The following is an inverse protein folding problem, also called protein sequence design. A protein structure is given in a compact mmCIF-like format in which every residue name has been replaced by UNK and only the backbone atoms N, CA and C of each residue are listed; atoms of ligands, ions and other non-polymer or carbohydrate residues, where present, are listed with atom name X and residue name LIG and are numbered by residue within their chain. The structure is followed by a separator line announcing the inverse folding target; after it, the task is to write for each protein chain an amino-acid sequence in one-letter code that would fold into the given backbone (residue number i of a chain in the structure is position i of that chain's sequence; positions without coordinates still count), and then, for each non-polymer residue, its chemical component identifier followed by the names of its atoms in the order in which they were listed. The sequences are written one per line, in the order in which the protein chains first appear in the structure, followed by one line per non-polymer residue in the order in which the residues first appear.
data_IF_472899317327
#
_entry.id   IF_472899317327
#
_cell.length_a   1.000
_cell.length_b   1.000
_cell.length_c   1.000
_cell.angle_alpha   90.00
_cell.angle_beta   90.00
_cell.angle_gamma   90.00
#
_symmetry.space_group_name_H-M   'P 1'
#
loop_
_entity.id
_entity.type
_entity.pdbx_description
1 polymer ?
#
# COMPACT_ATOMS: atom_id res chain seq x y z
N UNK A 1 -22.54 -27.99 3.03
CA UNK A 1 -21.10 -26.88 4.02
C UNK A 1 -21.93 -25.13 2.85
N UNK A 2 -22.24 -24.77 1.67
CA UNK A 2 -22.81 -24.02 1.34
C UNK A 2 -24.26 -22.94 1.85
N UNK A 3 -24.66 -23.96 2.90
CA UNK A 3 -26.06 -23.36 3.28
C UNK A 3 -25.67 -21.81 4.41
N UNK A 4 -26.65 -20.90 4.31
CA UNK A 4 -26.47 -19.70 4.56
C UNK A 4 -25.83 -19.58 6.23
N UNK A 5 -26.45 -20.56 7.19
CA UNK A 5 -25.97 -20.77 8.59
C UNK A 5 -24.89 -20.62 8.67
N UNK A 6 -24.18 -22.31 7.91
CA UNK A 6 -22.99 -23.25 8.06
C UNK A 6 -21.74 -21.55 7.75
N UNK A 7 -22.15 -21.07 6.57
CA UNK A 7 -21.30 -19.88 5.83
C UNK A 7 -21.36 -18.88 7.38
N UNK A 8 -21.98 -18.29 7.61
CA UNK A 8 -22.22 -17.45 8.58
C UNK A 8 -21.31 -17.55 9.42
N UNK A 9 -20.98 -18.92 10.49
CA UNK A 9 -20.58 -19.88 11.58
C UNK A 9 -19.03 -19.91 11.27
N UNK A 10 -18.85 -20.26 9.97
CA UNK A 10 -17.42 -20.07 9.33
C UNK A 10 -16.32 -18.99 9.68
N UNK A 11 -17.48 -17.91 9.11
CA UNK A 11 -17.00 -16.20 8.74
C UNK A 11 -16.98 -15.90 10.19
N UNK A 12 -17.73 -16.06 10.84
CA UNK A 12 -17.77 -15.57 12.50
C UNK A 12 -16.66 -16.48 13.22
N UNK A 13 -16.81 -17.67 12.83
CA UNK A 13 -15.27 -18.13 13.94
C UNK A 13 -13.58 -18.06 13.66
N UNK A 14 -13.15 -17.34 12.22
CA UNK A 14 -12.20 -17.04 12.05
C UNK A 14 -12.15 -15.05 12.90
N UNK A 15 -12.96 -14.60 12.98
CA UNK A 15 -13.48 -13.20 13.87
C UNK A 15 -13.78 -13.26 15.20
N UNK A 16 -14.22 -14.62 15.77
CA UNK A 16 -14.25 -14.74 17.42
C UNK A 16 -13.42 -14.23 18.43
N UNK A 17 -14.16 -13.94 19.11
CA UNK A 17 -13.35 -13.45 20.46
C UNK A 17 -13.23 -13.87 21.60
N UNK A 18 -14.40 -14.34 21.89
CA UNK A 18 -15.53 -15.07 22.76
C UNK A 18 -15.14 -16.75 22.75
N UNK A 19 -14.29 -17.32 22.36
CA UNK A 19 -14.20 -18.67 22.32
C UNK A 19 -12.92 -19.12 23.66
N UNK A 20 -13.42 -20.57 24.11
CA UNK A 20 -13.22 -21.22 24.88
C UNK A 20 -11.60 -21.69 24.61
N UNK A 21 -10.53 -21.39 25.53
CA UNK A 21 -9.40 -21.62 25.77
C UNK A 21 -9.10 -22.73 24.55
N UNK A 22 -9.22 -23.71 24.71
CA UNK A 22 -9.58 -25.16 24.18
C UNK A 22 -9.79 -24.97 21.86
N UNK A 23 -10.96 -24.01 21.97
CA UNK A 23 -11.29 -23.76 20.96
C UNK A 23 -10.68 -22.84 19.98
N UNK A 24 -10.26 -21.54 21.27
CA UNK A 24 -9.77 -20.02 20.58
C UNK A 24 -8.88 -20.25 19.43
N UNK A 25 -7.86 -21.26 19.38
CA UNK A 25 -7.12 -21.53 18.15
C UNK A 25 -7.46 -22.32 17.03
N UNK A 26 -8.11 -23.44 17.59
CA UNK A 26 -8.72 -24.48 16.55
C UNK A 26 -9.43 -24.08 15.69
N UNK A 27 -10.99 -23.29 16.12
CA UNK A 27 -11.83 -22.95 15.12
C UNK A 27 -11.69 -21.81 14.25
N UNK A 28 -11.09 -20.99 14.64
CA UNK A 28 -10.58 -19.76 13.74
C UNK A 28 -9.52 -20.50 12.88
N UNK A 29 -8.84 -21.28 13.03
CA UNK A 29 -7.89 -22.01 11.98
C UNK A 29 -8.79 -23.06 11.13
N UNK A 30 -9.41 -24.21 11.50
CA UNK A 30 -10.16 -24.79 10.48
C UNK A 30 -10.82 -23.90 9.70
N UNK A 31 -11.25 -23.02 10.18
CA UNK A 31 -12.72 -22.05 9.72
C UNK A 31 -12.13 -21.91 8.81
N UNK A 32 -10.53 -20.98 8.64
CA UNK A 32 -9.88 -20.03 7.83
C UNK A 32 -9.44 -20.98 6.70
N UNK A 33 -9.23 -22.46 6.68
CA UNK A 33 -8.44 -23.34 5.84
C UNK A 33 -9.33 -23.83 5.64
N UNK A 34 -10.88 -24.18 5.56
CA UNK A 34 -11.83 -24.67 4.96
C UNK A 34 -12.14 -23.88 3.81
N UNK A 35 -12.31 -22.24 3.95
CA UNK A 35 -12.49 -21.48 2.74
C UNK A 35 -11.15 -21.08 1.60
N UNK A 36 -10.32 -21.20 2.56
CA UNK A 36 -9.04 -21.66 1.80
C UNK A 36 -8.75 -22.33 0.93
N UNK A 37 -9.33 -24.00 1.02
CA UNK A 37 -9.25 -24.42 0.06
C UNK A 37 -10.29 -24.02 -1.26
N UNK A 38 -10.36 -22.79 -1.33
CA UNK A 38 -11.03 -21.98 -2.78
C UNK A 38 -12.02 -22.54 -3.24
N UNK A 39 -13.13 -23.67 -2.64
CA UNK A 39 -14.02 -24.24 -3.27
C UNK A 39 -14.89 -22.67 -3.90
N UNK A 40 -14.77 -22.82 -5.08
CA UNK A 40 -15.60 -21.65 -5.97
C UNK A 40 -17.13 -21.59 -5.30
N UNK A 41 -18.30 -22.37 -5.05
CA UNK A 41 -19.73 -22.89 -4.71
C UNK A 41 -19.67 -21.74 -3.45
N UNK A 42 -18.22 -22.29 -2.55
CA UNK A 42 -17.97 -21.12 -1.12
C UNK A 42 -18.07 -20.10 -1.42
N UNK A 43 -17.23 -19.65 -2.09
CA UNK A 43 -16.81 -17.88 -2.86
C UNK A 43 -18.11 -17.46 -2.86
N UNK A 44 -18.30 -18.16 -4.09
CA UNK A 44 -19.82 -17.44 -5.02
C UNK A 44 -20.92 -17.11 -3.83
N UNK A 45 -20.80 -18.41 -3.15
CA UNK A 45 -21.86 -18.12 -2.12
C UNK A 45 -21.81 -16.54 -1.51
N UNK A 46 -20.69 -16.63 -0.42
CA UNK A 46 -20.41 -15.72 -0.11
C UNK A 46 -20.57 -14.21 -0.71
N UNK A 47 -19.62 -13.79 -1.92
CA UNK A 47 -19.25 -12.52 -2.47
C UNK A 47 -20.64 -12.29 -3.37
N UNK A 48 -21.00 -13.58 -3.57
CA UNK A 48 -21.92 -12.77 -4.73
C UNK A 48 -23.22 -12.87 -4.57
N UNK A 49 -23.92 -14.26 -3.73
CA UNK A 49 -25.20 -14.52 -3.43
C UNK A 49 -25.54 -13.90 -2.06
N UNK A 50 -24.33 -13.80 -1.47
CA UNK A 50 -25.21 -13.75 0.50
C UNK A 50 -24.14 -12.32 0.62
N UNK A 51 -24.55 -11.17 0.10
CA UNK A 51 -23.18 -9.38 0.77
C UNK A 51 -23.32 -9.31 1.94
N UNK A 52 -24.21 -9.79 2.45
CA UNK A 52 -24.68 -9.69 4.01
C UNK A 52 -23.37 -10.35 5.03
N UNK A 53 -23.14 -11.51 4.55
CA UNK A 53 -21.96 -12.06 5.14
C UNK A 53 -20.44 -11.38 5.10
N UNK A 54 -20.38 -11.18 3.77
CA UNK A 54 -19.35 -10.30 3.42
C UNK A 54 -19.42 -9.06 4.01
N UNK A 55 -20.21 -8.17 4.23
CA UNK A 55 -20.27 -6.90 5.46
C UNK A 55 -20.06 -7.36 6.23
N UNK A 56 -21.04 -8.08 7.21
CA UNK A 56 -20.49 -8.95 8.48
C UNK A 56 -18.34 -8.92 9.02
N UNK A 57 -18.51 -10.35 7.48
CA UNK A 57 -16.64 -10.15 7.87
C UNK A 57 -16.10 -9.37 7.95
N UNK A 58 -16.50 -7.97 6.45
CA UNK A 58 -15.66 -6.90 6.79
C UNK A 58 -15.61 -5.59 7.90
N UNK A 59 -16.75 -6.23 8.78
CA UNK A 59 -16.96 -5.12 10.03
C UNK A 59 -15.92 -5.65 11.05
N UNK A 60 -14.98 -6.74 11.01
CA UNK A 60 -14.06 -7.07 11.65
C UNK A 60 -12.88 -6.03 11.61
N UNK A 61 -12.90 -4.61 10.66
CA UNK A 61 -12.29 -3.87 10.76
C UNK A 61 -12.97 -2.30 11.34
N UNK A 62 -14.13 -2.53 11.70
CA UNK A 62 -14.74 -1.46 12.63
C UNK A 62 -14.61 -1.53 13.69
N UNK A 63 -13.13 -2.83 14.43
CA UNK A 63 -13.17 -3.07 15.59
C UNK A 63 -12.00 -1.72 15.98
N UNK A 64 -11.78 -0.85 17.29
CA UNK A 64 -11.19 -0.02 17.51
C UNK A 64 -9.35 -0.21 17.35
N UNK A 65 -8.96 0.76 16.17
CA UNK A 65 -7.45 0.71 16.07
C UNK A 65 -6.97 1.77 16.89
N UNK A 66 -5.20 0.99 17.03
CA UNK A 66 -4.42 2.00 17.84
C UNK A 66 -4.73 3.25 17.08
N UNK A 67 -5.25 4.38 18.12
CA UNK A 67 -5.07 5.90 17.65
C UNK A 67 -3.86 5.59 17.51
N UNK A 68 -3.17 6.73 16.43
CA UNK A 68 -2.10 7.24 15.87
C UNK A 68 -1.15 7.90 16.52
N UNK A 69 -0.12 7.90 17.19
CA UNK A 69 0.03 8.66 18.57
C UNK A 69 0.82 9.83 18.22
N UNK A 70 0.49 11.20 18.65
CA UNK A 70 1.55 12.40 18.54
C UNK A 70 2.03 12.41 19.69
N UNK A 71 3.04 12.90 19.59
CA UNK A 71 3.92 13.21 20.84
C UNK A 71 3.42 14.15 22.01
N UNK A 72 2.73 14.85 21.60
CA UNK A 72 1.33 15.42 22.59
C UNK A 72 0.43 14.55 23.13
N UNK A 73 0.33 13.48 22.90
CA UNK A 73 -0.60 12.50 23.42
C UNK A 73 -0.43 12.17 24.66
N UNK A 74 -1.40 11.89 25.73
CA UNK A 74 -0.96 10.84 26.86
C UNK A 74 -0.24 9.73 26.58
N UNK A 75 0.53 9.60 27.43
CA UNK A 75 0.80 7.80 27.18
C UNK A 75 -0.20 7.04 28.06
N UNK A 76 -1.25 6.91 26.85
CA UNK A 76 -2.15 5.78 27.94
C UNK A 76 -1.52 4.61 27.71
N UNK A 77 -1.78 3.39 28.54
CA UNK A 77 -1.51 2.40 28.67
C UNK A 77 -2.34 1.34 27.69
N UNK A 78 -1.63 0.10 27.20
CA UNK A 78 -2.29 -0.12 26.37
C UNK A 78 -3.72 -0.81 26.62
N UNK A 79 -4.63 -0.06 25.43
CA UNK A 79 -6.00 0.16 26.44
C UNK A 79 -6.40 -1.47 25.79
N UNK A 80 -7.24 -2.51 26.55
CA UNK A 80 -7.43 -3.67 26.59
C UNK A 80 -9.04 -3.64 25.40
N UNK A 81 -8.43 -4.50 24.43
CA UNK A 81 -9.58 -4.65 23.55
C UNK A 81 -9.26 -3.75 22.69
N UNK A 82 -7.85 -2.58 22.58
CA UNK A 82 -7.75 -2.10 21.11
C UNK A 82 -6.80 -2.20 20.11
N UNK A 83 -7.30 -2.71 18.85
CA UNK A 83 -6.07 -2.91 17.76
C UNK A 83 -6.84 -4.22 17.64
N UNK A 84 -5.93 -4.79 16.54
CA UNK A 84 -6.59 -6.31 15.69
C UNK A 84 -5.52 -7.36 16.38
N UNK A 85 -6.05 -8.44 16.92
CA UNK A 85 -5.36 -9.89 16.88
C UNK A 85 -4.43 -10.10 15.81
N UNK A 86 -3.16 -9.72 15.59
CA UNK A 86 -2.59 -10.50 14.85
C UNK A 86 -2.80 -11.78 14.07
N UNK A 87 -2.94 -12.88 14.82
CA UNK A 87 -3.18 -14.25 14.04
C UNK A 87 -4.38 -13.70 13.27
N UNK A 88 -5.45 -13.63 14.31
CA UNK A 88 -7.17 -13.04 13.62
C UNK A 88 -6.99 -12.43 12.36
N UNK A 89 -6.15 -11.28 11.79
CA UNK A 89 -5.85 -10.13 11.34
C UNK A 89 -5.51 -11.24 9.61
N UNK A 90 -4.58 -12.29 10.44
CA UNK A 90 -3.94 -12.90 9.16
C UNK A 90 -4.90 -13.80 8.86
N UNK A 91 -5.29 -13.97 9.65
CA UNK A 91 -6.87 -15.50 8.72
C UNK A 91 -7.72 -14.07 8.05
N UNK A 92 -8.13 -13.11 8.66
CA UNK A 92 -9.41 -12.46 7.91
C UNK A 92 -8.76 -11.82 6.21
N UNK A 93 -7.61 -11.83 6.62
CA UNK A 93 -6.21 -11.16 5.42
C UNK A 93 -6.35 -12.23 4.18
N UNK A 94 -5.72 -13.22 5.10
CA UNK A 94 -6.17 -14.75 3.91
C UNK A 94 -6.84 -15.19 3.10
N UNK A 95 -8.34 -15.42 3.94
CA UNK A 95 -9.50 -14.81 3.48
C UNK A 95 -10.25 -13.93 2.28
N UNK A 96 -9.81 -12.58 2.79
CA UNK A 96 -10.55 -11.77 1.75
C UNK A 96 -9.35 -11.83 0.43
N UNK A 97 -7.84 -12.55 0.56
CA UNK A 97 -7.12 -13.07 -0.47
C UNK A 97 -7.67 -13.65 -1.31
N UNK A 98 -8.48 -14.42 -0.54
CA UNK A 98 -9.26 -15.93 -1.37
C UNK A 98 -10.34 -15.55 -2.56
N UNK A 99 -10.81 -14.05 -1.84
CA UNK A 99 -12.18 -13.67 -2.57
C UNK A 99 -11.71 -12.82 -3.60
N UNK A 100 -10.57 -11.75 -3.21
CA UNK A 100 -9.71 -10.95 -4.22
C UNK A 100 -9.50 -11.73 -5.56
N UNK A 101 -8.47 -13.09 -5.36
CA UNK A 101 -7.96 -13.69 -6.42
C UNK A 101 -9.50 -15.01 -7.35
N UNK A 102 -11.15 -15.11 -6.08
CA UNK A 102 -11.61 -15.98 -7.52
C UNK A 102 -12.52 -14.76 -7.83
N UNK A 103 -13.21 -14.13 -7.15
CA UNK A 103 -14.47 -12.81 -7.52
C UNK A 103 -13.85 -11.76 -7.58
N UNK A 104 -12.66 -11.14 -8.47
CA UNK A 104 -11.98 -10.02 -8.15
C UNK A 104 -13.18 -8.54 -8.43
N UNK A 105 -13.90 -8.73 -9.23
CA UNK A 105 -14.48 -7.85 -10.02
C UNK A 105 -15.72 -7.38 -8.56
N UNK A 106 -16.05 -8.32 -8.05
CA UNK A 106 -17.28 -8.32 -7.17
C UNK A 106 -16.67 -7.79 -5.65
N UNK A 107 -15.07 -8.27 -5.54
CA UNK A 107 -13.98 -7.74 -4.70
C UNK A 107 -13.83 -6.46 -4.63
N UNK A 108 -13.66 -5.99 -5.94
CA UNK A 108 -13.40 -4.69 -6.15
C UNK A 108 -14.58 -3.45 -6.01
N UNK A 109 -15.64 -3.90 -6.74
CA UNK A 109 -16.80 -3.45 -6.46
C UNK A 109 -17.63 -2.88 -4.86
N UNK A 110 -17.13 -3.88 -4.33
CA UNK A 110 -17.26 -4.10 -2.49
C UNK A 110 -17.17 -2.93 -2.32
N UNK A 111 -15.34 -3.16 -2.14
CA UNK A 111 -14.46 -2.10 -1.74
C UNK A 111 -15.03 -0.68 -1.96
N UNK A 112 -15.12 -0.58 -3.17
CA UNK A 112 -15.47 1.07 -4.08
C UNK A 112 -16.84 1.22 -3.51
N UNK A 113 -17.83 0.47 -3.30
CA UNK A 113 -19.20 0.95 -3.14
C UNK A 113 -19.17 1.73 -1.72
N UNK A 114 -18.01 1.74 -0.52
CA UNK A 114 -17.90 2.75 0.39
C UNK A 114 -16.86 2.76 0.29
N UNK A 115 -16.42 4.61 0.65
CA UNK A 115 -15.15 4.98 0.94
C UNK A 115 -14.48 4.72 1.92
N UNK A 116 -15.21 4.85 3.00
CA UNK A 116 -15.36 4.53 4.75
C UNK A 116 -14.37 3.28 4.58
N UNK A 117 -14.59 1.78 3.24
CA UNK A 117 -13.48 0.65 3.45
C UNK A 117 -12.17 1.20 3.75
N UNK A 118 -11.45 2.13 2.30
CA UNK A 118 -10.49 2.63 2.48
C UNK A 118 -9.89 2.96 3.90
N UNK A 119 -10.78 4.00 4.61
CA UNK A 119 -10.61 4.75 5.73
C UNK A 119 -9.88 3.46 6.93
N UNK A 120 -11.04 2.34 6.84
CA UNK A 120 -10.91 1.08 8.13
C UNK A 120 -9.59 0.33 7.76
N UNK A 121 -9.26 0.46 6.31
CA UNK A 121 -7.89 -0.40 6.20
C UNK A 121 -6.73 0.63 6.56
N UNK A 122 -6.66 1.74 6.41
CA UNK A 122 -5.54 2.86 6.74
C UNK A 122 -5.82 2.68 7.84
N UNK A 123 -6.80 2.59 8.85
CA UNK A 123 -7.18 2.52 10.27
C UNK A 123 -6.32 1.97 10.97
N UNK A 124 -5.83 0.67 10.68
CA UNK A 124 -4.80 -0.89 11.25
C UNK A 124 -3.72 -0.97 9.84
N UNK A 125 -3.18 -0.12 9.43
CA UNK A 125 -1.78 -0.14 8.95
C UNK A 125 -0.99 -0.97 9.85
N UNK A 126 -0.78 -0.38 10.96
CA UNK A 126 0.08 -0.96 12.33
C UNK A 126 0.04 -2.70 12.13
N UNK A 127 -0.89 -3.34 11.73
CA UNK A 127 -0.94 -4.89 11.38
C UNK A 127 -0.45 -5.17 10.02
N UNK A 128 0.65 -5.67 10.40
CA UNK A 128 1.31 -6.41 9.14
C UNK A 128 0.70 -7.09 7.72
N UNK A 129 -0.45 -8.14 8.44
CA UNK A 129 -1.87 -8.51 7.17
C UNK A 129 -2.47 -7.54 6.50
N UNK A 130 -2.60 -6.34 7.57
CA UNK A 130 -3.81 -5.10 6.83
C UNK A 130 -2.78 -4.24 5.84
N UNK A 131 -1.55 -4.16 6.15
CA UNK A 131 -0.71 -3.63 5.49
C UNK A 131 -0.13 -4.24 3.60
N UNK A 132 -0.51 -5.21 3.70
CA UNK A 132 -0.38 -6.61 2.88
C UNK A 132 -1.66 -6.64 2.46
N UNK A 133 -2.52 -6.79 3.11
CA UNK A 133 -3.96 -6.11 1.76
C UNK A 133 -4.03 -5.40 1.42
N UNK A 134 -3.38 -4.54 1.83
CA UNK A 134 -3.46 -3.13 0.85
C UNK A 134 -3.10 -2.78 -0.10
N UNK A 135 -1.90 -3.29 0.10
CA UNK A 135 -0.59 -3.55 -1.14
C UNK A 135 -0.93 -4.69 -2.22
N UNK A 136 -1.87 -5.79 -1.71
CA UNK A 136 -2.62 -6.40 -2.74
C UNK A 136 -3.92 -5.66 -3.05
N UNK A 137 -4.13 -5.03 -2.92
CA UNK A 137 -5.52 -4.12 -3.41
C UNK A 137 -5.01 -3.02 -4.88
N UNK A 138 -3.57 -2.78 -4.40
CA UNK A 138 -2.55 -2.00 -5.53
C UNK A 138 -1.72 -3.13 -6.55
N UNK A 139 -1.60 -4.32 -6.26
CA UNK A 139 -1.19 -4.98 -6.93
C UNK A 139 -2.47 -5.74 -8.31
N UNK A 140 -3.97 -5.48 -7.88
CA UNK A 140 -4.93 -6.08 -8.60
C UNK A 140 -4.99 -4.74 -9.96
N UNK A 141 -4.51 -3.89 -9.55
CA UNK A 141 -4.41 -3.11 -10.84
C UNK A 141 -3.53 -3.38 -12.27
N UNK A 142 -2.83 -4.82 -11.86
CA UNK A 142 -2.27 -5.26 -13.12
C UNK A 142 -3.54 -6.07 -13.62
N UNK A 143 -4.63 -6.56 -13.05
CA UNK A 143 -5.77 -7.57 -13.50
C UNK A 143 -6.80 -6.58 -14.02
N UNK A 144 -6.94 -7.01 -15.76
CA UNK A 144 -8.03 -6.50 -15.73
C UNK A 144 -9.02 -5.80 -15.16
N UNK A 145 -9.66 -6.65 -14.30
CA UNK A 145 -10.92 -6.79 -13.20
C UNK A 145 -10.50 -6.19 -12.24
N UNK A 146 -9.54 -5.59 -12.05
CA UNK A 146 -8.68 -4.33 -10.96
C UNK A 146 -8.64 -3.06 -11.14
N UNK A 147 -8.86 -2.75 -12.53
CA UNK A 147 -8.51 -1.03 -13.51
C UNK A 147 -9.50 -0.24 -12.75
N UNK A 148 -8.34 0.54 -12.35
CA UNK A 148 -9.20 1.95 -11.94
C UNK A 148 -9.15 2.11 -10.09
N UNK A 149 -8.68 0.58 -9.60
CA UNK A 149 -8.70 0.61 -8.07
C UNK A 149 -8.02 1.79 -7.64
N UNK A 150 -6.59 1.58 -7.83
CA UNK A 150 -5.38 2.80 -8.03
C UNK A 150 -6.44 4.04 -7.59
N UNK A 151 -6.73 4.24 -8.63
CA UNK A 151 -7.00 6.10 -8.79
C UNK A 151 -8.30 5.96 -7.84
N UNK A 152 -9.37 4.82 -7.45
CA UNK A 152 -10.05 5.18 -6.67
C UNK A 152 -9.30 4.85 -5.26
N UNK A 153 -8.28 4.86 -4.78
CA UNK A 153 -7.78 4.62 -3.90
C UNK A 153 -7.40 6.00 -3.57
N UNK A 154 -6.08 6.48 -4.57
CA UNK A 154 -5.90 7.77 -4.48
C UNK A 154 -6.83 9.00 -4.66
N UNK A 155 -8.08 8.75 -4.78
CA UNK A 155 -9.08 9.90 -4.56
C UNK A 155 -9.77 10.29 -3.72
N UNK A 156 -9.67 8.87 -3.02
CA UNK A 156 -10.30 9.11 -1.16
C UNK A 156 -8.91 8.81 -0.43
N UNK A 157 -8.06 9.66 -0.71
CA UNK A 157 -6.87 9.98 0.32
C UNK A 157 -5.74 8.86 0.84
N UNK A 158 -5.81 7.83 -0.17
CA UNK A 158 -4.88 7.32 -0.05
C UNK A 158 -3.49 7.59 0.50
N UNK A 159 -3.17 8.55 -0.16
CA UNK A 159 -1.83 9.23 -0.74
C UNK A 159 -1.32 10.43 0.46
N UNK A 160 -2.49 11.14 0.57
CA UNK A 160 -2.28 12.20 1.64
C UNK A 160 -2.51 11.57 2.97
N UNK A 161 -3.18 10.41 3.72
CA UNK A 161 -3.25 10.12 4.69
C UNK A 161 -1.65 9.26 4.65
N UNK A 162 -0.74 8.71 3.84
CA UNK A 162 0.40 8.11 4.30
C UNK A 162 1.71 9.23 4.52
N UNK A 163 1.43 10.29 3.53
CA UNK A 163 2.16 11.37 3.62
C UNK A 163 2.24 12.15 4.84
N UNK A 164 0.59 12.09 5.41
CA UNK A 164 0.51 12.86 7.07
C UNK A 164 0.75 11.73 7.94
N UNK A 165 1.04 10.33 7.95
CA UNK A 165 1.62 10.17 8.80
C UNK A 165 2.94 9.83 9.08
N UNK A 166 3.88 11.11 7.47
CA UNK A 166 5.03 11.13 8.04
C UNK A 166 5.39 12.72 8.98
N UNK A 167 3.99 13.48 8.94
CA UNK A 167 3.93 14.62 10.19
C UNK A 167 4.84 14.64 11.43
N UNK A 168 6.19 14.97 11.83
CA UNK A 168 7.38 15.16 12.15
C UNK A 168 6.56 15.01 14.00
N UNK A 169 5.09 15.20 13.78
CA UNK A 169 4.84 14.95 15.77
C UNK A 169 4.26 13.63 15.91
N UNK A 170 4.39 13.03 14.84
CA UNK A 170 3.64 11.90 14.87
C UNK A 170 5.05 10.64 15.45
N UNK A 171 4.81 9.51 16.34
CA UNK A 171 5.50 8.50 16.24
C UNK A 171 6.52 8.49 15.50
N UNK A 172 7.71 7.38 15.71
CA UNK A 172 8.81 6.65 14.67
C UNK A 172 8.00 5.70 13.80
N UNK A 173 6.82 5.05 14.67
CA UNK A 173 6.34 3.70 13.83
C UNK A 173 5.75 4.19 12.83
N UNK A 174 4.49 5.20 12.66
CA UNK A 174 3.81 5.90 11.42
C UNK A 174 4.62 6.42 10.59
N UNK A 175 5.80 6.86 10.51
CA UNK A 175 7.05 7.12 9.81
C UNK A 175 7.58 6.51 8.85
N UNK A 176 7.51 5.12 9.50
CA UNK A 176 8.04 3.78 9.09
C UNK A 176 6.98 2.60 8.66
N UNK A 177 5.38 3.00 9.09
CA UNK A 177 4.76 1.99 8.03
C UNK A 177 4.39 3.23 6.91
N UNK A 178 4.44 4.14 7.14
CA UNK A 178 4.28 5.03 5.56
C UNK A 178 5.27 5.25 4.31
N UNK A 179 6.08 4.67 5.21
CA UNK A 179 7.49 4.88 4.41
C UNK A 179 7.57 3.44 3.42
N UNK A 180 7.13 2.57 4.41
CA UNK A 180 7.22 0.73 4.05
C UNK A 180 6.10 0.99 2.77
N UNK A 181 5.38 1.48 2.99
CA UNK A 181 4.03 1.26 2.23
C UNK A 181 3.85 2.07 1.01
N UNK A 182 4.90 3.44 0.68
CA UNK A 182 5.00 4.19 0.31
C UNK A 182 6.03 3.79 -0.95
N UNK A 183 7.04 3.61 -0.46
CA UNK A 183 8.11 2.52 -1.12
C UNK A 183 8.04 1.04 -2.02
N UNK A 184 6.95 0.14 -1.24
CA UNK A 184 6.38 -0.89 -2.25
C UNK A 184 5.42 -0.57 -3.19
N UNK A 185 4.85 0.88 -2.92
CA UNK A 185 3.82 1.16 -3.97
C UNK A 185 5.00 1.33 -5.23
N UNK A 186 5.74 2.28 -5.06
CA UNK A 186 7.06 2.81 -5.65
C UNK A 186 7.57 1.73 -6.17
N UNK A 187 7.80 0.62 -5.84
CA UNK A 187 8.49 -0.39 -6.64
C UNK A 187 7.82 -1.62 -7.19
N UNK A 188 6.41 -1.73 -7.51
CA UNK A 188 5.21 -2.16 -7.74
C UNK A 188 5.15 -1.49 -9.57
N UNK A 189 4.91 0.07 -9.35
CA UNK A 189 5.04 0.74 -10.33
C UNK A 189 6.19 0.50 -11.68
N UNK A 190 7.03 -0.51 -11.39
CA UNK A 190 8.10 -1.38 -11.92
C UNK A 190 8.28 -2.52 -11.95
N UNK A 191 7.97 -3.30 -11.32
CA UNK A 191 7.49 -4.84 -11.60
C UNK A 191 6.80 -5.18 -12.53
N UNK A 192 5.87 -4.47 -12.83
CA UNK A 192 5.06 -4.57 -14.06
C UNK A 192 5.83 -4.66 -15.36
N UNK A 193 6.99 -4.12 -15.71
CA UNK A 193 7.80 -3.95 -16.71
C UNK A 193 8.81 -5.18 -17.06
N UNK A 194 8.70 -5.72 -15.94
CA UNK A 194 10.25 -7.41 -15.77
C UNK A 194 9.50 -8.05 -15.21
N UNK A 195 8.73 -9.06 -16.33
CA UNK A 195 8.89 -10.57 -16.47
C UNK A 195 10.21 -11.19 -17.12
N UNK A 196 10.80 -11.42 -16.85
CA UNK A 196 12.18 -12.36 -16.88
C UNK A 196 11.97 -12.73 -18.46
N UNK A 197 12.60 -12.62 -19.13
CA UNK A 197 12.93 -13.44 -21.06
C UNK A 197 12.68 -14.60 -20.50
N UNK A 198 12.06 -15.51 -20.18
CA UNK A 198 11.45 -16.94 -20.45
C UNK A 198 11.74 -17.09 -22.18
N UNK A 199 12.59 -18.24 -22.45
CA UNK A 199 13.25 -18.40 -23.98
C UNK A 199 11.40 -19.16 -24.66
N UNK A 200 10.66 -18.30 -25.19
CA UNK A 200 9.47 -18.22 -25.51
C UNK A 200 8.35 -17.26 -25.98
N UNK A 201 8.67 -16.54 -25.07
CA UNK A 201 7.12 -15.57 -25.28
C UNK A 201 7.41 -14.47 -26.40
N UNK A 202 6.68 -14.53 -27.55
CA UNK A 202 6.66 -13.46 -28.53
C UNK A 202 6.59 -12.23 -28.24
N UNK A 203 8.21 -11.58 -28.56
CA UNK A 203 8.21 -10.29 -28.15
C UNK A 203 7.29 -9.12 -28.75
N UNK A 204 5.97 -9.56 -29.94
CA UNK A 204 5.19 -8.83 -29.44
C UNK A 204 4.19 -8.32 -28.51
N UNK A 205 4.19 -9.41 -28.19
CA UNK A 205 2.91 -9.78 -26.44
C UNK A 205 3.68 -9.41 -25.64
N UNK A 206 4.71 -9.33 -25.51
CA UNK A 206 5.58 -8.20 -24.45
C UNK A 206 5.23 -6.68 -25.04
N UNK A 207 5.36 -6.94 -26.36
CA UNK A 207 5.36 -4.85 -26.27
C UNK A 207 3.52 -4.88 -26.52
N UNK A 208 3.32 -5.50 -26.82
CA UNK A 208 1.48 -5.42 -26.78
C UNK A 208 1.22 -5.02 -24.98
N UNK A 209 1.42 -6.48 -24.55
CA UNK A 209 1.03 -5.99 -22.70
C UNK A 209 1.92 -4.80 -22.21
N UNK A 210 2.94 -4.23 -23.19
CA UNK A 210 3.98 -2.72 -22.79
C UNK A 210 2.75 -1.99 -22.66
N UNK A 211 2.33 -1.77 -24.18
CA UNK A 211 1.25 -0.69 -24.94
C UNK A 211 0.14 -0.52 -24.09
N UNK A 212 -0.82 -1.63 -23.77
CA UNK A 212 -2.04 -2.03 -22.66
C UNK A 212 -1.59 -1.78 -21.60
N UNK A 213 -0.35 -1.75 -20.95
CA UNK A 213 -0.60 -2.01 -19.51
C UNK A 213 -0.05 -0.23 -19.04
N UNK A 214 0.29 0.32 -20.38
CA UNK A 214 0.67 2.28 -20.69
C UNK A 214 0.20 3.22 -19.66
N UNK A 215 -0.97 3.24 -18.83
CA UNK A 215 -2.01 3.78 -17.91
C UNK A 215 -1.86 3.06 -16.48
N UNK A 216 -0.96 2.04 -15.82
CA UNK A 216 -1.26 1.90 -15.07
C UNK A 216 -1.87 2.87 -13.87
N UNK A 217 -2.38 2.79 -13.06
CA UNK A 217 -2.91 4.06 -12.32
C UNK A 217 -1.68 4.35 -11.13
N UNK A 218 -1.40 3.17 -10.94
CA UNK A 218 0.05 3.44 -10.17
C UNK A 218 1.19 4.69 -10.25
N UNK A 219 1.11 4.80 -11.55
CA UNK A 219 2.28 5.80 -12.25
C UNK A 219 1.61 7.29 -11.75
N UNK A 220 -0.08 7.29 -11.79
CA UNK A 220 -0.73 8.37 -11.56
C UNK A 220 -0.57 8.82 -9.64
N UNK A 221 -0.65 7.64 -9.38
CA UNK A 221 -0.18 7.99 -7.51
C UNK A 221 1.25 8.58 -7.66
N UNK A 222 2.41 7.64 -8.39
CA UNK A 222 3.57 8.53 -8.62
C UNK A 222 3.57 9.93 -8.96
N UNK A 223 2.92 10.15 -9.81
CA UNK A 223 2.69 11.56 -10.18
C UNK A 223 2.36 12.55 -9.28
N UNK A 224 1.53 11.88 -8.63
CA UNK A 224 0.61 12.49 -7.44
C UNK A 224 1.73 12.54 -6.32
N UNK A 225 2.44 12.09 -6.12
CA UNK A 225 3.33 12.12 -5.23
C UNK A 225 4.69 12.81 -5.60
N UNK A 226 5.08 12.98 -6.62
CA UNK A 226 5.97 13.69 -7.14
C UNK A 226 5.70 15.47 -7.31
N UNK A 227 4.65 15.47 -7.40
CA UNK A 227 3.82 17.20 -7.37
C UNK A 227 4.95 17.85 -6.39
N UNK A 228 4.44 19.28 -7.22
CA UNK A 228 4.73 20.59 -6.63
C UNK A 228 4.29 20.33 -4.89
N UNK A 229 2.84 20.22 -4.68
CA UNK A 229 2.04 20.51 -3.79
C UNK A 229 2.54 19.47 -2.48
N UNK A 230 2.41 18.05 -2.78
CA UNK A 230 2.95 17.15 -2.21
C UNK A 230 4.44 16.88 -1.86
N UNK A 231 5.19 16.94 -2.67
CA UNK A 231 7.17 17.07 -2.35
C UNK A 231 6.97 18.85 -1.59
N UNK A 232 6.44 19.81 -1.50
CA UNK A 232 6.55 20.69 0.06
C UNK A 232 6.12 20.24 0.99
N UNK A 233 5.22 19.72 1.02
CA UNK A 233 4.61 18.85 2.09
C UNK A 233 5.56 17.71 2.84
N UNK A 234 6.19 17.14 2.40
CA UNK A 234 6.91 16.26 2.70
C UNK A 234 8.56 16.51 3.53
N UNK A 235 8.67 17.94 2.37
CA UNK A 235 10.01 18.31 2.48
C UNK A 235 9.92 19.43 3.88
N UNK A 236 9.02 19.82 3.77
CA UNK A 236 8.17 20.89 5.09
C UNK A 236 8.78 19.84 6.43
N UNK A 237 7.63 18.20 6.87
CA UNK A 237 7.93 17.70 7.23
C UNK A 237 9.53 17.40 7.79
N UNK A 238 9.96 17.19 6.64
CA UNK A 238 11.36 16.69 6.64
C UNK A 238 12.26 17.70 7.17
N UNK A 239 12.01 18.84 7.02
CA UNK A 239 12.83 20.06 7.37
C UNK A 239 12.06 21.04 8.70
N UNK A 240 11.46 20.06 9.60
CA UNK A 240 10.75 20.92 11.02
C UNK A 240 12.28 20.83 11.85
N UNK A 241 12.56 21.93 12.47
CA UNK A 241 13.80 22.15 12.85
C UNK A 241 13.40 21.68 14.75
N UNK A 242 12.11 21.88 15.19
CA UNK A 242 11.89 21.73 16.41
C UNK A 242 10.85 20.81 16.92
N UNK A 243 10.36 19.85 15.65
CA UNK A 243 9.39 19.23 16.19
C UNK A 243 10.05 17.76 16.86
N UNK A 244 9.84 16.73 17.44
CA UNK A 244 10.14 15.91 18.52
C UNK A 244 10.67 14.88 17.22
N UNK A 245 10.27 14.28 16.68
CA UNK A 245 10.69 13.03 15.71
C UNK A 245 11.31 13.93 14.60
N UNK A 246 11.91 14.92 13.98
CA UNK A 246 12.11 14.94 13.12
C UNK A 246 13.13 14.85 12.38
N UNK A 247 14.09 13.81 12.97
CA UNK A 247 14.87 13.04 12.59
C UNK A 247 14.56 11.48 11.82
N UNK A 248 13.55 11.24 12.49
CA UNK A 248 13.02 9.99 11.65
C UNK A 248 11.82 10.52 10.38
N UNK A 249 11.70 11.81 10.58
CA UNK A 249 10.81 12.42 9.01
C UNK A 249 11.63 12.31 8.30
N UNK A 250 12.77 13.01 8.81
CA UNK A 250 14.35 13.27 7.89
C UNK A 250 14.27 12.02 6.44
N UNK A 251 14.95 10.84 7.91
CA UNK A 251 15.58 9.60 7.46
C UNK A 251 14.49 8.83 6.45
N UNK A 252 13.03 8.76 6.73
CA UNK A 252 12.45 7.81 6.08
C UNK A 252 12.21 8.83 5.03
N UNK A 253 11.84 10.43 4.54
CA UNK A 253 11.15 10.95 3.87
C UNK A 253 12.68 10.50 2.50
N UNK A 254 13.74 11.16 3.22
CA UNK A 254 14.98 11.03 2.39
C UNK A 254 14.80 9.68 1.68
N UNK A 255 14.39 8.32 2.89
CA UNK A 255 14.50 7.36 1.90
C UNK A 255 13.37 6.77 0.91
N UNK A 256 12.02 7.35 0.67
CA UNK A 256 11.53 7.72 -0.08
C UNK A 256 11.52 8.41 -1.14
N UNK A 257 12.59 9.73 -1.23
CA UNK A 257 13.02 10.38 -2.52
C UNK A 257 13.92 9.27 -3.23
N UNK A 258 14.65 8.61 -2.20
CA UNK A 258 15.74 7.97 -3.26
C UNK A 258 15.24 7.04 -3.88
N UNK A 259 14.02 6.15 -3.31
CA UNK A 259 13.64 4.96 -4.08
C UNK A 259 12.45 5.77 -5.32
N UNK A 260 11.79 6.88 -5.00
CA UNK A 260 11.96 7.26 -6.21
C UNK A 260 12.25 7.65 -7.36
N UNK A 261 13.43 8.01 -7.25
CA UNK A 261 15.04 8.17 -7.89
C UNK A 261 15.48 7.44 -8.89
N UNK A 262 15.57 6.19 -7.89
CA UNK A 262 16.40 4.93 -8.11
C UNK A 262 15.15 4.36 -9.15
N UNK A 263 13.78 4.22 -8.55
CA UNK A 263 12.59 3.21 -9.15
C UNK A 263 12.02 4.40 -10.52
N UNK A 264 12.67 5.88 -10.76
CA UNK A 264 11.93 6.17 -12.08
C UNK A 264 12.97 6.16 -13.38
N UNK A 265 14.22 6.37 -12.66
CA UNK A 265 15.45 6.65 -13.18
C UNK A 265 16.05 4.80 -14.22
N UNK A 266 15.68 3.66 -13.67
CA UNK A 266 16.17 3.02 -13.98
C UNK A 266 15.60 2.25 -15.81
N UNK A 267 14.39 3.24 -15.99
CA UNK A 267 13.82 2.74 -17.51
C UNK A 267 15.09 3.26 -18.46
N UNK A 268 15.60 3.97 -18.06
CA UNK A 268 17.15 4.77 -18.90
C UNK A 268 18.31 3.57 -18.85
N UNK A 269 18.55 2.40 -18.07
CA UNK A 269 20.00 1.83 -17.75
C UNK A 269 19.65 0.70 -18.62
N UNK A 270 18.18 -0.07 -18.69
CA UNK A 270 17.80 -1.05 -19.55
C UNK A 270 17.61 -1.10 -21.25
N UNK A 271 18.93 -0.84 -21.52
CA UNK A 271 19.36 -2.02 -22.63
C UNK A 271 20.70 -1.53 -23.57
N UNK A 272 21.85 -2.18 -23.28
CA UNK A 272 23.18 -1.34 -23.70
C UNK A 272 23.33 -2.36 -24.99
N UNK A 273 22.27 -3.99 -25.22
CA UNK A 273 22.40 -4.56 -26.42
C UNK A 273 21.87 -4.14 -27.88
N UNK A 274 20.46 -3.57 -27.28
CA UNK A 274 19.28 -2.75 -28.56
C UNK A 274 19.86 -1.83 -29.37
N UNK A 275 21.31 -1.32 -28.34
CA UNK A 275 21.65 0.01 -29.17
C UNK A 275 23.30 -0.37 -30.37
N UNK A 276 23.37 -1.69 -30.00
CA UNK A 276 24.88 -2.08 -31.07
C UNK A 276 24.04 -2.57 -32.40
N UNK A 277 22.56 -3.12 -32.43
CA UNK A 277 21.83 -4.02 -33.76
C UNK A 277 21.24 -3.35 -34.67
N UNK A 278 20.75 -2.01 -34.27
CA UNK A 278 19.48 -1.28 -34.99
C UNK A 278 20.08 -0.24 -35.08
N UNK A 279 21.51 0.53 -35.53
CA UNK A 279 21.63 1.48 -36.51
C UNK A 279 21.42 1.81 -37.73
N UNK A 280 20.69 1.19 -38.12
CA UNK A 280 20.19 1.20 -39.26
C UNK A 280 18.82 0.96 -39.75
N UNK A 281 17.58 1.15 -39.71
CA UNK A 281 16.64 0.71 -39.38
C UNK A 281 15.45 0.27 -38.87
N UNK A 282 14.86 1.45 -38.03
CA UNK A 282 13.11 0.60 -37.16
C UNK A 282 12.75 2.63 -37.16
N UNK A 283 10.92 1.94 -37.01
CA UNK A 283 10.14 2.73 -36.52
C UNK A 283 10.64 3.51 -35.38
N UNK A 284 10.16 4.85 -35.09
CA UNK A 284 10.23 5.38 -33.53
C UNK A 284 9.00 4.90 -33.20
N UNK A 285 8.99 3.68 -31.97
CA UNK A 285 8.22 3.11 -31.31
C UNK A 285 8.65 4.50 -30.07
N UNK A 286 7.18 4.98 -29.93
CA UNK A 286 7.75 6.13 -29.15
C UNK A 286 7.63 5.72 -27.86
N UNK A 287 9.14 5.85 -27.35
CA UNK A 287 9.44 5.71 -25.52
C UNK A 287 8.54 6.60 -24.85
N UNK A 288 7.50 5.74 -23.91
CA UNK A 288 6.84 5.83 -23.35
C UNK A 288 6.89 6.27 -21.80
N UNK A 289 6.24 7.76 -21.66
CA UNK A 289 6.86 9.05 -20.70
C UNK A 289 7.35 8.07 -19.19
N UNK A 290 8.60 8.38 -19.06
CA UNK A 290 8.38 8.31 -17.11
C UNK A 290 8.04 9.96 -16.46
N UNK A 291 7.40 9.12 -15.65
CA UNK A 291 7.33 9.74 -14.43
C UNK A 291 7.93 11.24 -14.54
N UNK A 292 7.71 12.36 -14.87
CA UNK A 292 8.23 13.52 -14.77
C UNK A 292 8.75 13.98 -13.33
N UNK A 293 10.24 14.09 -13.24
CA UNK A 293 10.46 14.41 -11.43
C UNK A 293 11.02 15.62 -11.26
N UNK A 294 10.41 16.64 -12.27
CA UNK A 294 10.33 18.32 -12.48
C UNK A 294 10.74 18.88 -11.28
N UNK A 295 9.11 18.38 -10.82
CA UNK A 295 8.53 19.14 -9.76
C UNK A 295 8.92 18.97 -8.36
N UNK A 296 9.33 17.56 -8.33
CA UNK A 296 10.15 16.87 -7.07
C UNK A 296 11.44 17.68 -6.81
N UNK A 297 12.30 17.87 -8.09
CA UNK A 297 13.79 18.05 -8.16
C UNK A 297 13.70 19.74 -8.32
N UNK A 298 12.59 20.72 -8.46
CA UNK A 298 12.64 22.14 -7.96
C UNK A 298 12.14 22.70 -6.57
N UNK A 299 11.49 21.28 -6.07
CA UNK A 299 11.10 21.63 -4.33
C UNK A 299 12.27 21.27 -4.20
N UNK A 300 13.02 20.62 -4.18
CA UNK A 300 14.56 20.32 -3.35
C UNK A 300 15.35 21.21 -3.79
N UNK A 301 15.66 21.43 -4.95
CA UNK A 301 16.42 22.71 -5.82
C UNK A 301 16.62 24.00 -4.48
N UNK A 302 14.91 24.36 -4.68
CA UNK A 302 14.70 25.21 -3.59
C UNK A 302 15.08 25.24 -2.03
N UNK A 303 15.24 24.24 -1.67
CA UNK A 303 15.47 23.96 0.32
C UNK A 303 16.69 23.54 0.24
N UNK A 304 17.43 23.60 -1.16
CA UNK A 304 19.15 22.84 -0.89
C UNK A 304 19.68 23.20 0.57
N UNK A 305 19.66 25.25 0.63
CA UNK A 305 20.11 25.80 1.64
C UNK A 305 19.91 25.27 3.21
N UNK A 306 18.91 24.54 3.26
CA UNK A 306 17.86 24.13 4.26
C UNK A 306 18.70 23.28 4.37
N UNK A 307 18.68 22.04 3.81
CA UNK A 307 19.38 20.42 3.65
C UNK A 307 20.63 20.82 4.54
N UNK A 308 21.39 21.72 3.90
CA UNK A 308 22.64 22.04 4.32
C UNK A 308 22.66 22.61 5.75
N UNK A 309 21.89 23.48 6.02
CA UNK A 309 21.78 23.85 7.20
C UNK A 309 21.76 22.67 8.01
N UNK A 310 21.14 21.72 7.92
CA UNK A 310 20.83 20.23 8.68
C UNK A 310 21.94 19.51 8.95
N UNK A 311 23.78 19.63 7.59
CA UNK A 311 24.40 19.04 8.24
C UNK A 311 25.47 20.24 8.87
N UNK A 312 25.48 21.03 9.04
CA UNK A 312 26.05 22.25 10.08
C UNK A 312 25.58 21.91 11.03
N UNK A 313 24.43 21.74 11.60
CA UNK A 313 23.49 21.92 12.67
C UNK A 313 22.64 20.95 12.74
N UNK A 314 23.14 19.47 12.68
CA UNK A 314 21.99 18.86 12.64
C UNK A 314 21.38 18.40 14.26
N UNK A 315 20.17 17.73 13.59
CA UNK A 315 19.25 17.93 15.27
C UNK A 315 19.43 17.26 15.92
N UNK A 316 20.08 16.19 15.98
CA UNK A 316 20.36 15.02 17.02
C UNK A 316 21.32 15.54 18.39
N UNK A 317 21.46 16.64 17.81
CA UNK A 317 22.54 17.47 19.25
C UNK A 317 21.81 17.64 19.84
N UNK A 318 21.33 16.81 21.22
CA UNK A 318 20.64 17.60 22.44
C UNK A 318 21.13 18.82 22.70
N UNK A 319 20.57 19.65 22.98
CA UNK A 319 21.26 20.71 23.56
C UNK A 319 21.51 20.05 25.54
N UNK A 320 22.50 19.70 25.25
CA UNK A 320 22.52 19.44 26.99
C UNK A 320 22.55 20.76 27.30
N UNK A 321 21.33 20.56 28.64
CA UNK A 321 21.12 22.28 29.15
C UNK A 321 22.46 22.44 29.88
N UNK A 322 22.78 23.59 29.90
CA UNK A 322 23.35 24.35 30.63
C UNK A 322 24.22 23.89 31.24
#
# INVERSE_FOLDING_TARGET
ICKYDNLRKLLSYITATDLDEGQRFKYPFLACEIISCEISQIVEAIVVEQKDLLETFWSFLDRPASPRRRVTDPVIPEIEGVGLDSLQASYFCKVISVFLTKQTTEMVEFIKSRPDNLAKILSHLQTSAIMDLLLTLVRLEELPEGKGLVQWLSDHGLLDDLVNRLDPYMDNEEHSIAQQCICEIIRMSQTSLVESPSIGVNDLITQLKRYILEYTYVKIFIANLVSERMMKKLVDFMLDPDAPNSTSTLINGVTIIIDLIRHNNSDMDNDPMLNGVYSYQTNTIARHPSVSLADMLKVLADRVSDFNNLLVKPKSVVRAFN
#
